data_IF_133305536973
#
_entry.id   IF_133305536973
#
_cell.length_a   1.000
_cell.length_b   1.000
_cell.length_c   1.000
_cell.angle_alpha   90.00
_cell.angle_beta   90.00
_cell.angle_gamma   90.00
#
_symmetry.space_group_name_H-M   'P 1'
#
loop_
_entity.id
_entity.type
_entity.pdbx_description
1 polymer ?
#
# COMPACT_ATOMS: atom_id res chain seq x y z
N UNK A 1 3.92 -5.73 0.41
CA UNK A 1 3.39 -5.19 -0.79
C UNK A 1 2.51 -6.94 -1.52
N UNK A 2 1.53 -6.70 -2.37
CA UNK A 2 0.88 -7.99 -3.03
C UNK A 2 1.39 -7.77 -4.64
N UNK A 3 2.05 -8.81 -4.90
CA UNK A 3 2.10 -9.37 -6.29
C UNK A 3 1.57 -10.82 -6.77
N UNK A 4 1.50 -10.55 -7.67
CA UNK A 4 0.83 -11.82 -8.61
C UNK A 4 2.11 -13.23 -8.68
N UNK A 5 1.48 -14.22 -8.39
CA UNK A 5 2.39 -15.34 -7.87
C UNK A 5 2.46 -16.34 -9.05
N UNK A 6 2.68 -17.67 -9.40
CA UNK A 6 2.86 -18.32 -10.55
C UNK A 6 1.06 -18.84 -11.07
N UNK A 7 0.00 -18.76 -9.58
CA UNK A 7 -1.31 -19.37 -10.21
C UNK A 7 -2.00 -18.03 -10.54
N UNK A 8 -1.62 -17.39 -10.54
CA UNK A 8 -2.32 -15.66 -10.48
C UNK A 8 -3.05 -14.74 -9.52
N UNK A 9 -2.69 -15.90 -8.24
CA UNK A 9 -2.80 -15.01 -6.70
C UNK A 9 -2.24 -13.75 -6.33
N UNK A 10 -2.76 -13.23 -5.62
CA UNK A 10 -2.15 -11.52 -4.75
C UNK A 10 -1.69 -12.16 -3.57
N UNK A 11 -0.57 -12.40 -3.73
CA UNK A 11 0.72 -12.75 -2.34
C UNK A 11 1.13 -11.90 -1.78
N UNK A 12 1.39 -11.71 -0.51
CA UNK A 12 2.34 -10.84 0.23
C UNK A 12 3.62 -10.96 0.10
N UNK A 13 4.95 -10.19 -1.20
CA UNK A 13 5.45 -9.93 -1.01
C UNK A 13 6.13 -8.97 -0.43
N UNK A 14 7.97 -8.88 -0.16
CA UNK A 14 8.52 -7.96 0.68
C UNK A 14 9.14 -7.19 -0.33
N UNK A 15 9.03 -5.88 -0.44
CA UNK A 15 9.86 -5.27 -1.32
C UNK A 15 11.38 -5.09 -2.21
N UNK A 16 11.91 -5.97 -1.47
CA UNK A 16 13.35 -6.26 -1.75
C UNK A 16 13.48 -7.16 -2.83
N UNK A 17 12.31 -8.27 -2.59
CA UNK A 17 12.16 -8.80 -3.72
C UNK A 17 11.24 -8.65 -5.37
N UNK A 18 11.05 -7.74 -4.92
CA UNK A 18 9.94 -7.23 -6.63
C UNK A 18 11.41 -6.79 -7.42
N UNK A 19 10.90 -7.12 -8.83
CA UNK A 19 11.83 -6.75 -9.63
C UNK A 19 10.80 -6.44 -10.89
N UNK A 20 11.79 -5.36 -11.48
CA UNK A 20 11.05 -5.23 -13.31
C UNK A 20 10.42 -6.29 -13.85
N UNK A 21 9.55 -6.38 -13.90
CA UNK A 21 8.05 -7.61 -14.79
C UNK A 21 7.67 -8.04 -14.04
N UNK A 22 7.47 -7.76 -12.46
CA UNK A 22 6.50 -8.42 -11.83
C UNK A 22 5.15 -7.96 -12.11
N UNK A 23 4.12 -8.26 -11.59
CA UNK A 23 2.80 -7.82 -11.40
C UNK A 23 2.13 -7.10 -10.05
N UNK A 24 2.42 -6.13 -9.89
CA UNK A 24 1.96 -5.83 -8.30
C UNK A 24 0.29 -5.53 -8.55
N UNK A 25 0.14 -5.59 -7.42
CA UNK A 25 -1.56 -4.86 -7.10
C UNK A 25 -1.44 -3.37 -7.02
N UNK A 26 -2.10 -2.86 -7.63
CA UNK A 26 -2.03 -1.18 -7.75
C UNK A 26 -3.41 -0.75 -8.45
N UNK A 27 -3.77 0.85 -7.61
CA UNK A 27 -4.23 1.96 -7.83
C UNK A 27 -4.74 2.46 -8.67
N UNK A 28 -5.83 3.15 -9.67
CA UNK A 28 -5.51 4.23 -10.61
C UNK A 28 -6.04 5.40 -9.68
N UNK A 29 -5.43 6.47 -9.58
CA UNK A 29 -5.86 7.67 -9.13
C UNK A 29 -6.83 7.86 -9.69
N UNK A 30 -7.42 7.93 -11.04
CA UNK A 30 -8.16 8.69 -11.93
C UNK A 30 -9.66 8.06 -11.88
N UNK A 31 -9.60 6.73 -11.41
CA UNK A 31 -10.55 6.30 -11.80
C UNK A 31 -10.95 5.01 -10.91
N UNK A 32 -10.07 5.04 -9.72
CA UNK A 32 -10.10 4.14 -8.90
C UNK A 32 -10.06 2.61 -8.87
N UNK A 33 -9.72 2.12 -10.20
CA UNK A 33 -9.69 1.01 -10.46
C UNK A 33 -8.78 0.48 -9.89
N UNK A 34 -9.14 -0.63 -9.35
CA UNK A 34 -7.45 -1.78 -8.65
C UNK A 34 -6.93 -2.83 -9.98
N UNK A 35 -6.13 -3.25 -10.06
CA UNK A 35 -5.85 -4.57 -10.45
C UNK A 35 -4.20 -4.39 -10.54
N UNK A 36 -3.87 -5.94 -11.22
CA UNK A 36 -2.61 -6.05 -11.93
C UNK A 36 -1.72 -4.96 -12.86
N UNK A 37 -0.87 -4.37 -11.75
CA UNK A 37 0.33 -3.80 -12.90
C UNK A 37 1.44 -4.00 -13.06
N UNK A 38 2.36 -4.03 -14.11
CA UNK A 38 3.66 -4.33 -14.46
C UNK A 38 4.52 -3.34 -13.87
N UNK A 39 5.81 -3.85 -13.51
CA UNK A 39 6.89 -2.95 -12.51
C UNK A 39 7.37 -2.69 -13.56
N UNK A 40 7.81 -1.15 -14.09
CA UNK A 40 8.88 -1.17 -14.98
C UNK A 40 10.27 -1.32 -15.27
N UNK A 41 10.79 -0.65 -13.19
CA UNK A 41 11.88 -0.25 -12.76
C UNK A 41 12.25 -0.09 -11.64
N UNK A 42 13.00 -0.51 -10.53
CA UNK A 42 13.45 -0.11 -9.16
C UNK A 42 14.39 0.75 -8.71
N UNK A 43 14.06 0.65 -7.80
CA UNK A 43 14.90 2.05 -7.26
C UNK A 43 14.82 1.31 -5.77
N UNK A 44 16.87 1.47 -5.67
CA UNK A 44 17.20 1.28 -3.82
C UNK A 44 17.86 2.36 -3.45
N UNK A 45 17.47 3.17 -2.53
CA UNK A 45 17.52 4.19 -2.07
C UNK A 45 17.84 4.20 -0.93
N UNK A 46 19.26 4.98 -0.28
CA UNK A 46 19.41 5.21 1.10
C UNK A 46 19.37 6.40 1.52
N UNK A 47 18.58 6.22 2.95
CA UNK A 47 17.88 7.52 3.29
C UNK A 47 18.52 7.67 4.73
N UNK A 48 19.06 8.63 5.13
CA UNK A 48 19.41 8.57 6.62
C UNK A 48 17.94 9.59 7.50
N UNK A 49 17.34 10.40 7.30
CA UNK A 49 16.51 11.02 7.28
C UNK A 49 14.25 9.97 7.31
N UNK A 50 14.46 8.80 8.40
CA UNK A 50 13.31 8.08 8.54
C UNK A 50 12.31 8.59 9.63
N UNK A 51 11.48 8.40 8.72
CA UNK A 51 9.67 8.90 9.53
C UNK A 51 8.96 7.39 9.82
N UNK A 52 8.43 7.29 11.17
CA UNK A 52 7.77 6.31 11.55
C UNK A 52 6.07 6.65 11.57
N UNK A 53 5.26 5.78 10.72
CA UNK A 53 4.28 6.68 10.76
C UNK A 53 3.10 4.68 11.37
N UNK A 54 2.68 5.15 12.66
CA UNK A 54 1.98 4.35 13.21
C UNK A 54 0.59 4.67 12.98
N UNK A 55 0.06 3.39 12.53
CA UNK A 55 -1.65 2.81 11.99
C UNK A 55 -2.16 1.89 12.47
N UNK A 56 -3.70 1.89 12.54
CA UNK A 56 -4.61 1.26 12.94
C UNK A 56 -5.36 0.84 11.71
N UNK A 57 -5.53 -0.61 11.42
CA UNK A 57 -6.95 -0.92 10.39
C UNK A 57 -8.20 -1.21 11.20
N UNK A 58 -9.27 -0.81 10.86
CA UNK A 58 -10.44 -0.48 11.28
C UNK A 58 -10.61 -2.18 11.27
N UNK A 59 -11.78 -2.43 12.46
CA UNK A 59 -12.08 -4.32 13.31
C UNK A 59 -10.34 -4.70 13.14
N UNK A 60 -9.33 -4.39 13.37
CA UNK A 60 -7.92 -4.86 14.00
C UNK A 60 -8.09 -3.97 15.14
N UNK A 61 -7.21 -4.89 16.17
CA UNK A 61 -7.15 -4.05 17.54
C UNK A 61 -5.23 -3.79 17.69
N UNK A 62 -4.79 -4.08 16.43
CA UNK A 62 -3.01 -4.05 16.32
C UNK A 62 -2.88 -3.20 15.60
N UNK A 63 -1.72 -2.45 16.62
CA UNK A 63 -0.81 -0.87 15.76
C UNK A 63 -0.08 -1.60 14.63
N UNK A 64 0.08 -1.22 13.44
CA UNK A 64 1.30 -1.40 13.00
C UNK A 64 1.91 -0.32 12.50
N UNK A 65 3.44 -0.43 11.89
CA UNK A 65 4.38 0.78 11.43
C UNK A 65 4.90 0.43 10.27
N UNK A 66 4.80 1.94 9.83
CA UNK A 66 5.25 2.10 8.33
C UNK A 66 6.70 2.99 8.59
N UNK A 67 7.68 2.79 7.94
CA UNK A 67 8.90 3.30 7.97
C UNK A 67 9.26 3.90 6.57
N UNK A 68 9.24 5.46 6.14
CA UNK A 68 9.49 5.79 4.80
C UNK A 68 10.45 7.21 4.95
N UNK A 69 10.20 7.78 4.00
CA UNK A 69 10.75 9.41 3.67
C UNK A 69 9.78 10.05 4.13
N UNK A 70 9.84 11.46 4.66
CA UNK A 70 9.01 12.76 5.66
C UNK A 70 8.00 12.92 3.98
N UNK A 71 8.16 12.96 2.60
CA UNK A 71 7.88 13.33 1.95
C UNK A 71 7.11 12.52 0.68
N UNK A 72 6.96 11.54 1.44
CA UNK A 72 5.97 10.00 0.65
C UNK A 72 5.21 10.33 0.37
N UNK A 73 4.25 10.07 -0.37
CA UNK A 73 2.72 10.35 -0.25
C UNK A 73 2.30 9.21 -0.35
N UNK A 74 1.06 9.83 0.46
CA UNK A 74 -0.11 8.66 0.52
C UNK A 74 -1.26 9.06 0.30
N UNK A 75 -2.10 8.09 -0.52
CA UNK A 75 -3.86 8.48 -0.92
C UNK A 75 -4.43 8.26 0.71
N UNK A 76 -5.11 9.56 0.63
CA UNK A 76 -6.23 9.38 1.55
C UNK A 76 -7.36 9.62 1.41
N UNK A 77 -8.59 8.54 2.19
CA UNK A 77 -9.86 8.54 1.81
C UNK A 77 -10.81 10.07 2.31
N UNK A 78 -9.57 10.26 3.02
CA UNK A 78 -10.88 11.37 4.06
C UNK A 78 -10.23 12.73 3.00
N UNK A 79 -9.25 13.01 2.60
CA UNK A 79 -9.19 14.26 2.44
C UNK A 79 -9.35 13.87 0.35
N UNK A 80 -9.69 12.73 0.14
CA UNK A 80 -9.85 12.36 -1.55
C UNK A 80 -8.69 12.71 -2.26
N UNK A 81 -7.36 12.95 -1.66
CA UNK A 81 -6.40 13.22 -2.12
C UNK A 81 -4.74 12.60 -1.50
N UNK A 82 -3.24 12.81 -2.29
CA UNK A 82 -2.31 12.70 -1.82
C UNK A 82 -2.33 13.56 -0.61
N UNK A 83 -1.15 12.97 -0.36
CA UNK A 83 -1.02 13.49 1.51
C UNK A 83 0.39 13.11 1.73
N UNK A 84 1.51 13.75 2.39
CA UNK A 84 2.70 13.48 2.65
C UNK A 84 2.79 12.68 4.39
N UNK A 85 4.10 11.71 4.02
CA UNK A 85 3.71 10.96 5.32
C UNK A 85 4.07 11.93 6.16
N UNK A 86 4.68 12.63 6.40
CA UNK A 86 4.84 14.33 7.11
C UNK A 86 3.60 14.84 7.60
N UNK A 87 2.52 14.95 6.96
CA UNK A 87 1.67 15.96 6.76
C UNK A 87 1.33 15.54 8.61
N UNK A 88 0.69 16.45 9.32
CA UNK A 88 0.32 16.75 11.24
C UNK A 88 -0.67 15.27 11.48
N UNK A 89 -0.41 15.20 12.21
CA UNK A 89 -0.65 14.42 13.19
C UNK A 89 -1.93 13.77 13.78
N UNK A 90 -2.93 14.74 13.65
CA UNK A 90 -3.96 15.03 14.10
C UNK A 90 -5.13 14.62 13.32
N UNK A 91 -4.84 14.42 12.32
CA UNK A 91 -5.68 14.03 10.68
C UNK A 91 -6.04 12.23 10.87
N UNK A 92 -6.89 11.74 11.17
CA UNK A 92 -6.85 9.83 10.86
C UNK A 92 -6.71 9.83 9.53
N UNK A 93 -5.59 9.66 8.59
CA UNK A 93 -5.39 8.55 7.70
C UNK A 93 -5.67 7.35 7.25
N UNK A 94 -7.28 7.53 6.70
CA UNK A 94 -7.73 6.30 6.56
C UNK A 94 -7.10 5.89 5.12
N UNK A 95 -5.91 4.98 5.20
CA UNK A 95 -5.55 4.45 4.28
C UNK A 95 -6.08 3.22 3.53
N UNK A 96 -6.44 3.51 2.43
CA UNK A 96 -7.10 2.08 1.55
C UNK A 96 -6.64 1.49 1.41
N UNK A 97 -6.87 0.26 2.29
CA UNK A 97 -6.81 -1.24 2.17
C UNK A 97 -8.42 -2.06 2.30
N UNK A 98 -9.00 -2.08 1.26
CA UNK A 98 -10.39 -2.73 1.28
C UNK A 98 -9.81 -4.01 2.42
N UNK A 99 -10.92 -4.48 3.39
CA UNK A 99 -11.10 -5.57 3.67
C UNK A 99 -11.41 -6.84 2.37
N UNK A 100 -10.76 -7.76 2.51
CA UNK A 100 -10.81 -8.90 1.74
C UNK A 100 -12.22 -9.44 2.06
N UNK A 101 -12.83 -9.46 0.69
CA UNK A 101 -13.92 -9.85 0.91
C UNK A 101 -13.68 -11.90 0.41
N UNK A 102 -13.39 -12.32 2.17
CA UNK A 102 -13.43 -13.78 1.89
C UNK A 102 -14.50 -14.59 1.25
N UNK A 103 -14.12 -15.77 0.10
CA UNK A 103 -15.00 -16.08 -0.57
C UNK A 103 -15.92 -17.01 -0.09
N UNK A 104 -17.41 -16.19 -0.57
CA UNK A 104 -18.43 -17.41 -0.80
C UNK A 104 -18.27 -18.69 -1.51
N UNK A 105 -17.95 -19.45 -0.51
CA UNK A 105 -18.03 -20.85 -1.25
C UNK A 105 -19.39 -20.89 -1.72
N UNK A 106 -20.35 -21.24 -2.59
CA UNK A 106 -20.80 -21.78 -3.01
C UNK A 106 -20.81 -23.47 -3.50
N UNK A 107 -21.68 -24.53 -2.71
CA UNK A 107 -21.59 -25.81 -2.90
C UNK A 107 -22.85 -25.97 -3.28
#
# INVERSE_FOLDING_TARGET
MLAQDETGEAVPVAIETVEAGDLVWSRCDKTGEEGFQVVVETYIRETNELVHLSYRTEGSNSEDTLTGTAEHPFWSLTADDWVDMGFPKETPLKVAQQPREEGRRDA
#
